data_IF_251828320639
#
_entry.id   IF_251828320639
#
_cell.length_a   1.000
_cell.length_b   1.000
_cell.length_c   1.000
_cell.angle_alpha   90.00
_cell.angle_beta   90.00
_cell.angle_gamma   90.00
#
_symmetry.space_group_name_H-M   'P 1'
#
loop_
_entity.id
_entity.type
_entity.pdbx_description
1 polymer ?
#
# COMPACT_ATOMS: atom_id res chain seq x y z
N UNK A 1 2.06 13.73 -7.43
CA UNK A 1 3.54 14.07 -8.00
C UNK A 1 3.87 15.24 -8.41
N UNK A 2 4.66 16.05 -7.54
CA UNK A 2 5.33 17.50 -7.64
C UNK A 2 5.61 17.92 -9.45
N UNK A 3 5.86 18.90 -9.87
CA UNK A 3 6.46 19.43 -10.91
C UNK A 3 7.57 18.52 -11.69
N UNK A 4 8.51 18.56 -10.44
CA UNK A 4 9.75 18.15 -10.63
C UNK A 4 9.77 16.30 -10.65
N UNK A 5 8.74 15.76 -9.90
CA UNK A 5 8.47 14.41 -10.52
C UNK A 5 8.00 13.52 -11.72
N UNK A 6 6.99 14.25 -11.98
CA UNK A 6 6.42 14.11 -13.30
C UNK A 6 7.23 14.28 -14.57
N UNK A 7 8.22 15.20 -14.13
CA UNK A 7 9.63 14.93 -15.17
C UNK A 7 10.76 13.84 -15.20
N UNK A 8 10.19 12.58 -13.71
CA UNK A 8 10.80 11.47 -14.18
C UNK A 8 11.20 10.84 -15.28
N UNK A 9 11.74 9.95 -15.71
CA UNK A 9 11.91 8.65 -16.21
C UNK A 9 10.63 7.30 -15.30
N UNK A 10 10.59 6.47 -16.21
CA UNK A 10 9.39 5.07 -15.71
C UNK A 10 10.05 4.70 -14.82
N UNK A 11 11.13 4.08 -14.66
CA UNK A 11 11.47 3.55 -13.49
C UNK A 11 12.22 4.35 -11.82
N UNK A 12 12.04 5.62 -12.25
CA UNK A 12 12.30 6.16 -11.40
C UNK A 12 10.52 6.75 -10.80
N UNK A 13 9.84 7.06 -11.82
CA UNK A 13 8.63 7.14 -10.83
C UNK A 13 8.15 5.63 -9.99
N UNK A 14 8.18 4.65 -11.26
CA UNK A 14 8.34 3.22 -10.11
C UNK A 14 8.85 3.00 -8.92
N UNK A 15 10.04 3.37 -8.63
CA UNK A 15 11.16 3.46 -7.54
C UNK A 15 10.05 4.18 -6.22
N UNK A 16 9.78 5.45 -6.83
CA UNK A 16 9.46 6.84 -6.01
C UNK A 16 8.13 6.15 -5.43
N UNK A 17 7.14 5.32 -6.29
CA UNK A 17 5.68 4.87 -5.87
C UNK A 17 6.13 3.96 -5.03
N UNK A 18 6.63 3.05 -4.98
CA UNK A 18 7.23 2.29 -3.83
C UNK A 18 8.23 2.97 -2.70
N UNK A 19 8.62 3.77 -3.04
CA UNK A 19 9.27 4.39 -2.07
C UNK A 19 8.02 4.85 -0.92
N UNK A 20 7.28 5.49 -1.53
CA UNK A 20 5.99 6.50 -0.91
C UNK A 20 4.85 5.42 -0.47
N UNK A 21 4.64 4.44 -0.96
CA UNK A 21 3.76 2.90 -0.32
C UNK A 21 4.53 2.20 0.99
N UNK A 22 5.95 1.84 0.88
CA UNK A 22 6.62 1.54 1.86
C UNK A 22 6.89 2.76 2.90
N UNK A 23 6.64 3.90 3.27
CA UNK A 23 6.65 5.19 3.94
C UNK A 23 5.31 5.11 4.57
N UNK A 24 4.43 5.24 3.83
CA UNK A 24 2.88 4.87 4.71
C UNK A 24 2.26 3.55 5.04
N UNK A 25 2.79 2.55 4.70
CA UNK A 25 2.09 1.53 5.11
C UNK A 25 3.13 0.91 6.34
N UNK A 26 4.70 1.69 6.73
CA UNK A 26 5.86 1.53 7.52
C UNK A 26 4.95 1.11 8.32
N UNK A 27 4.06 1.64 9.41
CA UNK A 27 3.69 1.11 11.24
C UNK A 27 2.78 -0.27 11.00
N UNK A 28 2.88 -0.52 9.52
CA UNK A 28 2.60 -2.23 9.62
C UNK A 28 3.43 -3.31 9.19
N UNK A 29 4.19 -2.74 8.15
CA UNK A 29 5.87 -3.72 7.93
C UNK A 29 6.87 -3.57 8.39
N UNK A 30 6.92 -2.67 9.83
CA UNK A 30 7.94 -2.07 10.10
C UNK A 30 8.38 -3.58 11.22
N UNK A 31 9.89 -4.46 11.16
CA UNK A 31 9.75 -5.65 11.99
C UNK A 31 9.59 -6.80 11.44
N UNK A 32 8.12 -6.80 10.46
CA UNK A 32 7.87 -7.92 9.64
C UNK A 32 8.53 -8.21 8.41
N UNK A 33 9.04 -9.84 8.08
CA UNK A 33 8.92 -9.61 6.64
C UNK A 33 8.28 -10.13 5.91
N UNK A 34 8.35 -9.07 4.76
CA UNK A 34 7.38 -9.27 3.87
C UNK A 34 7.91 -9.14 2.22
N UNK A 35 6.39 -9.58 1.25
CA UNK A 35 6.84 -9.53 -0.46
C UNK A 35 6.28 -8.34 -0.64
N UNK A 36 7.06 -7.60 -1.48
CA UNK A 36 6.90 -6.11 -2.39
C UNK A 36 6.46 -7.14 -4.02
N UNK A 37 5.59 -7.33 -4.32
CA UNK A 37 5.13 -7.47 -6.09
C UNK A 37 4.87 -6.14 -6.64
N UNK A 38 5.86 -6.65 -7.65
CA UNK A 38 5.65 -5.61 -8.62
C UNK A 38 6.09 -5.88 -10.17
N UNK A 39 5.02 -5.02 -11.08
CA UNK A 39 5.39 -4.90 -12.61
C UNK A 39 6.38 -4.81 -12.91
N UNK A 40 7.73 -3.86 -12.45
CA UNK A 40 8.88 -3.40 -13.05
C UNK A 40 9.78 -4.38 -12.56
N UNK A 41 9.97 -4.91 -13.39
CA UNK A 41 11.27 -6.19 -13.02
C UNK A 41 12.60 -5.51 -12.76
N UNK A 42 12.93 -4.28 -13.01
CA UNK A 42 14.28 -3.28 -12.65
C UNK A 42 14.65 -3.14 -11.07
N UNK A 43 13.65 -2.81 -10.67
CA UNK A 43 13.00 -3.08 -8.67
C UNK A 43 13.54 -3.85 -8.31
N UNK A 44 13.61 -5.23 -8.75
CA UNK A 44 14.56 -6.54 -8.37
C UNK A 44 15.80 -6.14 -8.16
N UNK A 45 16.28 -5.56 -8.55
CA UNK A 45 17.56 -5.30 -8.79
C UNK A 45 18.06 -3.98 -7.02
N UNK A 46 16.98 -3.67 -6.67
CA UNK A 46 16.86 -2.35 -5.33
C UNK A 46 17.87 -2.78 -4.28
N UNK A 47 17.67 -4.04 -3.94
CA UNK A 47 18.19 -4.59 -2.72
C UNK A 47 19.79 -5.02 -3.07
N UNK A 48 20.46 -5.26 -4.01
CA UNK A 48 21.47 -6.12 -4.52
C UNK A 48 22.21 -4.51 -5.35
N UNK A 49 22.07 -3.40 -5.47
CA UNK A 49 22.64 -2.44 -6.30
C UNK A 49 23.50 -1.88 -4.96
N UNK A 50 24.64 -1.72 -5.67
CA UNK A 50 25.91 -1.81 -4.93
C UNK A 50 26.31 -0.01 -4.43
N UNK A 51 25.71 0.48 -5.65
CA UNK A 51 26.29 2.23 -5.46
C UNK A 51 25.39 3.18 -6.10
N UNK A 52 24.43 3.34 -4.86
CA UNK A 52 23.74 4.08 -5.36
C UNK A 52 23.74 5.79 -5.43
N UNK A 53 23.56 6.20 -5.68
CA UNK A 53 24.09 7.77 -6.01
C UNK A 53 22.51 8.61 -6.00
N UNK A 54 22.70 10.21 -5.30
CA UNK A 54 22.01 11.60 -5.15
C UNK A 54 20.76 11.03 -4.41
N UNK A 55 19.53 11.09 -5.39
CA UNK A 55 18.51 10.41 -5.20
C UNK A 55 18.06 9.46 -4.36
N UNK A 56 18.23 7.99 -5.36
CA UNK A 56 18.24 6.96 -5.24
C UNK A 56 18.82 6.16 -3.78
N UNK A 57 19.93 6.83 -3.24
CA UNK A 57 20.69 6.58 -2.55
C UNK A 57 19.73 6.99 -1.31
N UNK A 58 19.48 8.33 -0.70
CA UNK A 58 18.47 8.40 0.03
C UNK A 58 16.98 7.45 -0.02
N UNK A 59 16.59 7.39 -1.30
CA UNK A 59 15.75 6.31 -1.30
C UNK A 59 15.93 5.12 -0.66
N UNK A 60 16.80 4.60 -0.89
CA UNK A 60 17.54 3.07 -0.46
C UNK A 60 17.60 3.14 1.07
N UNK A 61 18.15 4.55 1.47
CA UNK A 61 19.00 4.11 2.65
C UNK A 61 17.57 4.03 4.09
N UNK A 62 16.08 5.38 3.25
CA UNK A 62 14.98 4.72 3.90
C UNK A 62 14.24 3.07 3.99
N UNK A 63 14.63 2.73 2.60
CA UNK A 63 14.12 1.07 2.48
C UNK A 63 14.91 0.21 3.16
N UNK A 64 16.14 0.54 3.32
CA UNK A 64 17.19 -0.47 4.52
C UNK A 64 16.49 -0.85 5.75
N UNK A 65 15.69 0.34 6.54
CA UNK A 65 14.96 -0.24 7.73
C UNK A 65 13.48 -0.87 7.43
N UNK A 66 13.58 -1.69 6.39
CA UNK A 66 12.65 -2.93 6.27
C UNK A 66 12.95 -4.29 5.97
N UNK A 67 12.52 -4.56 6.29
CA UNK A 67 12.97 -6.14 5.79
C UNK A 67 11.55 -6.97 5.19
N UNK A 68 12.33 -6.92 3.20
CA UNK A 68 11.14 -6.96 2.26
C UNK A 68 12.27 -7.42 0.97
N UNK A 69 11.24 -8.73 0.54
CA UNK A 69 11.84 -9.42 -0.83
C UNK A 69 11.10 -8.91 -2.08
N UNK A 70 11.76 -8.66 -3.45
CA UNK A 70 11.40 -8.18 -4.64
C UNK A 70 10.47 -8.74 -5.19
N UNK A 71 9.36 -9.44 -5.51
CA UNK A 71 8.78 -10.37 -6.98
C UNK A 71 8.61 -9.49 -8.19
N UNK A 72 8.92 -10.03 -9.32
CA UNK A 72 8.41 -9.74 -10.13
C UNK A 72 7.05 -10.24 -11.09
N UNK A 73 6.14 -9.44 -10.70
CA UNK A 73 4.97 -10.44 -11.14
C UNK A 73 4.30 -9.20 -12.86
N UNK A 74 4.32 -10.43 -13.95
CA UNK A 74 3.57 -9.38 -14.69
C UNK A 74 2.28 -8.68 -14.77
N UNK A 75 2.32 -7.27 -15.24
CA UNK A 75 1.42 -6.38 -15.90
C UNK A 75 0.17 -6.93 -15.49
N UNK A 76 0.01 -7.84 -16.66
CA UNK A 76 -1.30 -8.48 -17.04
C UNK A 76 -1.85 -9.23 -15.86
N UNK A 77 -1.19 -9.78 -15.13
CA UNK A 77 -1.43 -10.17 -13.26
C UNK A 77 -1.76 -9.33 -12.79
N UNK A 78 -1.31 -8.10 -12.75
CA UNK A 78 -1.02 -6.79 -11.66
C UNK A 78 -2.55 -6.23 -12.10
N UNK A 79 -4.03 -6.24 -12.33
CA UNK A 79 -4.94 -5.41 -12.89
C UNK A 79 -5.20 -4.62 -11.36
N UNK A 80 -5.40 -5.39 -10.04
CA UNK A 80 -5.41 -4.95 -8.60
C UNK A 80 -4.79 -3.68 -8.24
N UNK A 81 -3.59 -3.98 -8.86
CA UNK A 81 -2.78 -2.36 -8.07
C UNK A 81 -2.53 -1.76 -9.37
N UNK A 82 -3.00 -2.00 -10.63
CA UNK A 82 -3.04 -1.24 -12.20
C UNK A 82 -4.32 -0.32 -12.28
N UNK A 83 -5.33 -0.66 -11.59
CA UNK A 83 -6.66 -0.12 -11.28
C UNK A 83 -6.34 1.23 -10.63
N UNK A 84 -5.56 1.05 -9.52
CA UNK A 84 -6.05 1.83 -8.45
C UNK A 84 -4.84 2.97 -8.66
N UNK A 85 -3.77 2.60 -9.49
CA UNK A 85 -2.86 3.56 -9.92
C UNK A 85 -3.01 4.38 -11.16
N UNK A 86 -3.45 3.38 -11.43
CA UNK A 86 -4.15 4.16 -13.08
C UNK A 86 -5.75 4.61 -12.98
N UNK A 87 -6.09 5.19 -11.96
CA UNK A 87 -7.78 5.69 -12.19
C UNK A 87 -7.51 6.67 -13.52
N UNK A 88 -8.07 5.92 -14.66
CA UNK A 88 -8.20 6.69 -16.02
C UNK A 88 -9.34 6.27 -15.79
N UNK A 89 -10.36 7.51 -16.74
CA UNK A 89 -12.14 7.10 -16.77
C UNK A 89 -12.13 6.35 -18.29
N UNK A 90 -13.08 5.48 -17.57
CA UNK A 90 -13.31 4.41 -18.64
C UNK A 90 -14.22 4.74 -19.71
N UNK A 91 -14.73 6.12 -19.99
CA UNK A 91 -15.42 6.89 -20.83
C UNK A 91 -14.56 7.59 -21.87
N UNK A 92 -13.35 8.39 -21.38
CA UNK A 92 -12.28 9.20 -22.00
C UNK A 92 -10.45 8.45 -22.12
N UNK A 93 -10.53 7.72 -21.42
CA UNK A 93 -8.79 7.50 -21.34
C UNK A 93 -8.14 8.56 -20.35
N UNK A 94 -8.68 9.47 -20.15
CA UNK A 94 -7.57 10.43 -19.35
C UNK A 94 -7.67 10.17 -17.62
N UNK A 95 -6.40 10.02 -17.46
CA UNK A 95 -6.63 10.30 -15.84
C UNK A 95 -7.32 11.04 -14.91
N UNK A 96 -7.71 10.60 -13.52
CA UNK A 96 -8.69 11.21 -12.84
C UNK A 96 -8.39 12.42 -12.29
N UNK A 97 -7.66 12.81 -11.85
CA UNK A 97 -6.63 13.92 -11.77
C UNK A 97 -6.79 15.10 -12.70
N UNK A 98 -8.37 16.18 -13.11
CA UNK A 98 -8.26 17.02 -13.99
C UNK A 98 -9.38 16.20 -15.26
N UNK A 99 -9.79 15.58 -14.52
CA UNK A 99 -11.46 15.49 -15.77
C UNK A 99 -12.36 15.05 -15.30
N UNK A 100 -13.45 16.27 -15.92
CA UNK A 100 -14.44 15.89 -15.38
C UNK A 100 -15.22 14.88 -15.08
N UNK A 101 -14.40 13.80 -15.24
CA UNK A 101 -15.01 12.46 -15.24
C UNK A 101 -14.55 11.36 -13.91
N UNK A 102 -14.25 12.41 -12.56
CA UNK A 102 -13.97 11.97 -11.10
C UNK A 102 -15.60 11.82 -10.44
N UNK A 103 -16.59 11.62 -11.17
CA UNK A 103 -18.28 11.17 -10.89
C UNK A 103 -18.62 10.17 -10.91
N UNK A 104 -17.75 9.22 -11.93
CA UNK A 104 -18.33 7.57 -11.76
C UNK A 104 -18.05 7.15 -9.94
N UNK A 105 -19.63 7.06 -9.56
CA UNK A 105 -19.35 6.82 -8.36
C UNK A 105 -18.63 5.20 -7.82
N UNK A 106 -17.67 5.12 -7.12
CA UNK A 106 -17.11 3.73 -6.59
C UNK A 106 -17.90 3.37 -5.62
N UNK A 107 -19.24 3.85 -5.02
CA UNK A 107 -20.19 3.62 -3.82
C UNK A 107 -20.30 2.12 -3.65
N UNK A 108 -20.28 1.58 -5.21
CA UNK A 108 -20.99 0.17 -4.42
C UNK A 108 -19.55 -0.95 -4.56
N UNK A 109 -18.47 -1.15 -5.17
CA UNK A 109 -17.67 -1.64 -5.03
C UNK A 109 -16.80 -1.33 -3.55
N UNK A 110 -16.76 -0.47 -3.27
CA UNK A 110 -16.34 0.49 -1.53
C UNK A 110 -17.26 0.01 -0.72
N UNK A 111 -18.64 0.08 -1.15
CA UNK A 111 -19.52 -0.43 -0.06
C UNK A 111 -19.41 -1.99 0.56
N UNK A 112 -19.14 -2.70 -0.96
CA UNK A 112 -19.25 -4.08 -0.50
C UNK A 112 -17.68 -4.96 0.05
N UNK A 113 -16.72 -4.08 -0.42
CA UNK A 113 -15.58 -4.14 0.28
C UNK A 113 -15.79 -4.04 1.68
N UNK A 114 -16.83 -3.03 2.58
CA UNK A 114 -16.55 -2.56 4.07
C UNK A 114 -17.18 -3.57 4.28
N UNK A 115 -18.46 -4.03 3.61
CA UNK A 115 -19.37 -5.26 4.35
C UNK A 115 -18.33 -6.52 4.74
N UNK A 116 -17.61 -7.05 3.60
CA UNK A 116 -16.91 -8.18 3.69
C UNK A 116 -15.87 -7.98 5.05
N UNK A 117 -15.18 -6.65 5.14
CA UNK A 117 -14.34 -6.27 5.82
C UNK A 117 -14.57 -6.61 7.41
N UNK A 118 -16.12 -5.93 7.66
CA UNK A 118 -16.93 -5.76 8.84
C UNK A 118 -17.26 -7.01 8.93
N UNK A 119 -17.75 -8.16 8.11
CA UNK A 119 -18.31 -9.25 8.30
C UNK A 119 -16.75 -10.28 9.17
N UNK A 120 -15.87 -9.59 8.16
CA UNK A 120 -14.31 -10.31 8.80
C UNK A 120 -14.13 -9.79 10.31
N UNK A 121 -13.89 -8.89 10.46
CA UNK A 121 -14.30 -7.97 11.42
C UNK A 121 -14.71 -8.85 12.71
N UNK A 122 -16.04 -8.99 12.29
CA UNK A 122 -16.84 -9.66 13.45
C UNK A 122 -16.26 -11.27 13.80
N UNK A 123 -16.05 -11.66 12.70
CA UNK A 123 -15.84 -13.03 12.67
C UNK A 123 -14.38 -12.93 13.50
N UNK A 124 -13.70 -12.70 13.89
CA UNK A 124 -12.06 -12.39 14.57
C UNK A 124 -12.65 -11.77 15.65
N UNK A 125 -11.90 -12.99 16.77
CA UNK A 125 -12.26 -13.29 18.32
C UNK A 125 -11.56 -11.99 19.15
N UNK A 126 -10.63 -11.45 18.54
CA UNK A 126 -9.80 -10.61 18.88
C UNK A 126 -10.15 -9.14 18.49
N UNK A 127 -10.21 -8.80 17.65
CA UNK A 127 -10.89 -7.59 16.90
C UNK A 127 -12.49 -7.56 17.65
N UNK A 128 -13.18 -8.50 17.42
CA UNK A 128 -14.49 -8.32 18.22
C UNK A 128 -14.65 -7.55 19.94
N UNK A 129 -13.26 -8.54 20.54
CA UNK A 129 -13.36 -7.86 21.68
C UNK A 129 -12.22 -6.47 21.91
N UNK A 130 -12.09 -6.43 21.13
CA UNK A 130 -11.66 -4.88 20.82
C UNK A 130 -12.37 -3.59 20.48
N UNK A 131 -13.45 -3.77 19.53
CA UNK A 131 -14.40 -3.28 18.93
C UNK A 131 -15.60 -3.56 20.46
N UNK A 132 -15.92 -3.77 21.26
CA UNK A 132 -16.21 -4.14 22.49
C UNK A 132 -16.17 -2.90 23.66
N UNK A 133 -14.60 -2.69 23.68
CA UNK A 133 -14.21 -1.88 24.18
C UNK A 133 -14.17 -0.42 23.60
N UNK A 134 -14.21 -0.08 22.30
CA UNK A 134 -14.66 0.69 21.78
C UNK A 134 -15.97 1.41 21.96
N UNK A 135 -16.57 0.61 22.19
CA UNK A 135 -18.18 0.59 22.14
C UNK A 135 -18.34 1.16 23.11
N UNK A 136 -18.23 0.23 24.39
CA UNK A 136 -18.20 0.54 25.50
C UNK A 136 -17.46 1.56 26.75
N UNK A 137 -16.35 2.13 25.46
CA UNK A 137 -15.54 2.82 26.26
C UNK A 137 -15.10 2.39 27.77
N UNK A 138 -14.80 0.79 27.77
CA UNK A 138 -14.43 0.45 29.27
C UNK A 138 -13.08 -0.68 28.50
N UNK A 139 -12.08 0.61 27.90
CA UNK A 139 -10.45 -0.05 28.46
C UNK A 139 -10.24 -0.96 29.16
N UNK A 140 -9.35 -1.95 29.00
CA UNK A 140 -9.07 -2.58 30.33
C UNK A 140 -7.56 -1.44 31.02
N UNK A 141 -7.52 -1.65 32.07
CA UNK A 141 -6.90 -0.58 32.89
C UNK A 141 -5.35 -1.62 33.19
N UNK A 142 -5.18 -2.72 32.64
CA UNK A 142 -4.13 -3.75 32.78
C UNK A 142 -4.48 -4.32 31.90
N UNK A 143 -2.86 -4.58 31.12
CA UNK A 143 -2.46 -5.60 29.55
C UNK A 143 -2.88 -7.27 30.02
N UNK A 144 -3.98 -7.50 29.27
CA UNK A 144 -3.53 -8.89 29.14
C UNK A 144 -3.04 -9.82 28.88
N UNK A 145 -2.22 -11.23 29.53
CA UNK A 145 -1.25 -11.72 29.64
C UNK A 145 -1.16 -12.42 28.84
N UNK A 146 -0.58 -12.92 28.48
CA UNK A 146 -0.53 -13.94 26.85
C UNK A 146 -0.86 -15.45 26.68
N UNK A 147 -1.61 -15.67 28.08
CA UNK A 147 -2.20 -16.98 28.65
C UNK A 147 -3.75 -16.93 28.33
N UNK A 148 -4.12 -15.89 27.91
CA UNK A 148 -5.87 -15.44 28.15
C UNK A 148 -6.13 -15.37 26.01
N UNK A 149 -5.21 -15.75 25.14
CA UNK A 149 -5.42 -15.73 24.00
C UNK A 149 -5.79 -16.95 23.18
#
# INVERSE_FOLDING_TARGET
LTKAERRYCATRREILGLVWALREFRPYLYGQRFLVRTDHSCLRWLTIFKEPEGQVARWLQCLAELDFEVEHRAGRLHGNADALSRTSCTLCGRLVEGSACAQLRTEDVAQSFKDQLLAAQQADPEIQLLRQWLVGASWPVECLTRDEW
#
